data_IF_098316424181
#
_entry.id   IF_098316424181
#
_cell.length_a   1.000
_cell.length_b   1.000
_cell.length_c   1.000
_cell.angle_alpha   90.00
_cell.angle_beta   90.00
_cell.angle_gamma   90.00
#
_symmetry.space_group_name_H-M   'P 1'
#
loop_
_entity.id
_entity.type
_entity.pdbx_description
1 polymer ?
#
# COMPACT_ATOMS: atom_id res chain seq x y z
N UNK A 1 -31.20 -8.44 -48.39
CA UNK A 1 -29.27 -7.44 -48.26
C UNK A 1 -29.53 -6.97 -46.82
N UNK A 2 -28.47 -6.87 -45.76
CA UNK A 2 -28.59 -6.53 -44.84
C UNK A 2 -27.75 -4.59 -45.30
N UNK A 3 -28.25 -3.48 -44.88
CA UNK A 3 -27.72 -1.84 -45.07
C UNK A 3 -26.21 -2.02 -44.85
N UNK A 4 -25.13 -1.91 -45.41
CA UNK A 4 -24.10 -1.71 -44.80
C UNK A 4 -23.82 -0.85 -44.10
N UNK A 5 -24.39 0.03 -43.92
CA UNK A 5 -24.56 0.79 -42.59
C UNK A 5 -24.85 0.13 -41.16
N UNK A 6 -26.02 -0.75 -41.05
CA UNK A 6 -26.38 -1.84 -40.17
C UNK A 6 -24.99 -2.55 -39.82
N UNK A 7 -24.67 -2.89 -40.76
CA UNK A 7 -23.45 -3.95 -40.57
C UNK A 7 -22.31 -3.05 -39.63
N UNK A 8 -21.61 -1.89 -40.62
CA UNK A 8 -20.71 -0.71 -39.93
C UNK A 8 -21.54 -0.44 -38.05
N UNK A 9 -22.44 -0.59 -38.16
CA UNK A 9 -22.86 -0.21 -36.64
C UNK A 9 -22.85 -1.16 -35.48
N UNK A 10 -23.28 -2.65 -36.20
CA UNK A 10 -23.00 -3.53 -35.76
C UNK A 10 -21.30 -3.86 -34.48
N UNK A 11 -20.65 -3.78 -35.63
CA UNK A 11 -19.16 -3.52 -35.27
C UNK A 11 -18.49 -2.46 -34.72
N UNK A 12 -19.29 -1.33 -34.89
CA UNK A 12 -18.75 -0.22 -33.50
C UNK A 12 -18.90 -0.77 -32.56
N UNK A 13 -20.42 -1.18 -32.17
CA UNK A 13 -21.05 -2.07 -30.63
C UNK A 13 -20.19 -2.73 -30.20
N UNK A 14 -19.73 -3.91 -31.06
CA UNK A 14 -19.08 -4.69 -30.71
C UNK A 14 -17.43 -3.97 -29.93
N UNK A 15 -16.90 -3.40 -30.91
CA UNK A 15 -15.46 -2.70 -30.42
C UNK A 15 -15.89 -1.95 -29.33
N UNK A 16 -16.66 -1.36 -28.69
CA UNK A 16 -17.04 -0.20 -27.87
C UNK A 16 -17.08 -1.02 -26.66
N UNK A 17 -17.98 -2.03 -26.59
CA UNK A 17 -18.21 -3.29 -25.90
C UNK A 17 -17.13 -3.82 -25.00
N UNK A 18 -16.43 -4.35 -26.07
CA UNK A 18 -15.11 -5.08 -26.21
C UNK A 18 -13.96 -4.07 -25.04
N UNK A 19 -13.78 -3.30 -25.87
CA UNK A 19 -13.34 -1.98 -24.94
C UNK A 19 -13.54 -1.61 -23.47
N UNK A 20 -15.07 -1.68 -23.82
CA UNK A 20 -15.58 -1.72 -21.93
C UNK A 20 -15.27 -2.64 -20.92
N UNK A 21 -15.47 -3.71 -21.50
CA UNK A 21 -14.97 -4.76 -20.54
C UNK A 21 -13.35 -4.83 -20.51
N UNK A 22 -12.72 -4.39 -21.13
CA UNK A 22 -11.21 -4.60 -21.09
C UNK A 22 -10.97 -3.25 -20.36
N UNK A 23 -11.27 -2.28 -20.28
CA UNK A 23 -11.16 -1.24 -19.06
C UNK A 23 -11.61 -1.91 -17.63
N UNK A 24 -13.02 -2.41 -17.61
CA UNK A 24 -12.85 -2.94 -16.53
C UNK A 24 -12.60 -3.60 -16.16
N UNK A 25 -11.67 -5.02 -16.50
CA UNK A 25 -10.83 -5.85 -16.35
C UNK A 25 -9.75 -5.44 -15.82
N UNK A 26 -9.35 -4.57 -16.36
CA UNK A 26 -8.18 -3.40 -15.66
C UNK A 26 -8.10 -2.84 -14.95
N UNK A 27 -9.24 -2.18 -14.94
CA UNK A 27 -9.82 -1.40 -13.46
C UNK A 27 -9.59 -2.17 -11.54
N UNK A 28 -10.10 -3.27 -12.41
CA UNK A 28 -10.59 -4.86 -11.25
C UNK A 28 -9.15 -5.24 -10.40
N UNK A 29 -7.86 -5.47 -11.83
CA UNK A 29 -6.89 -6.33 -11.61
C UNK A 29 -6.20 -4.94 -10.62
N UNK A 30 -6.19 -3.33 -11.31
CA UNK A 30 -5.52 -2.04 -10.83
C UNK A 30 -5.63 -1.88 -9.10
N UNK A 31 -6.85 -2.40 -8.61
CA UNK A 31 -7.45 -2.11 -7.13
C UNK A 31 -6.79 -3.79 -6.48
N UNK A 32 -6.39 -4.85 -7.01
CA UNK A 32 -6.17 -5.94 -6.37
C UNK A 32 -3.89 -5.49 -6.71
N UNK A 33 -3.75 -4.57 -7.89
CA UNK A 33 -2.25 -4.20 -7.35
C UNK A 33 -2.45 -3.85 -6.03
N UNK A 34 -3.20 -2.53 -5.74
CA UNK A 34 -2.99 -1.32 -5.12
C UNK A 34 -3.47 -2.06 -3.57
N UNK A 35 -4.23 -3.04 -3.50
CA UNK A 35 -4.45 -3.82 -2.29
C UNK A 35 -3.40 -4.87 -1.53
N UNK A 36 -2.38 -5.42 -2.15
CA UNK A 36 -1.61 -6.04 -2.47
C UNK A 36 0.02 -5.28 -2.48
N UNK A 37 -0.26 -3.83 -2.93
CA UNK A 37 1.31 -3.22 -1.93
C UNK A 37 0.70 -2.42 -0.70
N UNK A 38 -0.39 -2.25 -0.51
CA UNK A 38 -1.18 -1.54 0.83
C UNK A 38 -0.29 -2.51 1.68
N UNK A 39 -0.77 -3.82 1.73
CA UNK A 39 -0.23 -4.87 2.82
C UNK A 39 1.21 -4.35 2.30
N UNK A 40 1.81 -5.19 1.24
CA UNK A 40 3.35 -5.62 1.40
C UNK A 40 3.79 -3.60 2.31
N UNK A 41 3.27 -2.60 1.89
CA UNK A 41 3.88 -1.33 2.52
C UNK A 41 3.82 -1.77 4.20
N UNK A 42 2.88 -2.27 4.77
CA UNK A 42 2.42 -2.62 6.11
C UNK A 42 3.55 -3.40 6.64
N UNK A 43 4.01 -4.65 5.69
CA UNK A 43 4.62 -5.83 6.33
C UNK A 43 6.04 -5.18 6.53
N UNK A 44 6.36 -4.40 5.19
CA UNK A 44 7.99 -3.59 5.53
C UNK A 44 7.95 -2.97 6.90
N UNK A 45 6.96 -2.20 6.60
CA UNK A 45 7.39 -1.03 8.10
C UNK A 45 7.34 -1.87 9.35
N UNK A 46 6.78 -3.04 9.54
CA UNK A 46 6.59 -4.05 10.64
C UNK A 46 8.25 -4.63 10.39
N UNK A 47 9.10 -4.97 9.70
CA UNK A 47 9.95 -5.77 9.33
C UNK A 47 11.05 -4.89 9.75
N UNK A 48 11.22 -3.37 8.93
CA UNK A 48 12.32 -2.47 9.33
C UNK A 48 12.25 -2.25 10.73
N UNK A 49 11.20 -2.05 11.77
CA UNK A 49 10.64 -1.44 12.86
C UNK A 49 11.31 -2.68 13.69
N UNK A 50 11.00 -4.22 13.58
CA UNK A 50 11.44 -5.23 14.44
C UNK A 50 13.15 -5.15 14.11
N UNK A 51 13.41 -5.51 13.04
CA UNK A 51 14.87 -5.17 12.58
C UNK A 51 15.66 -3.85 12.96
N UNK A 52 15.07 -2.78 13.07
CA UNK A 52 15.56 -1.81 13.35
C UNK A 52 15.49 -1.90 14.77
N UNK A 53 14.58 -2.22 15.79
CA UNK A 53 14.40 -2.55 17.21
C UNK A 53 15.57 -3.48 18.13
N UNK A 54 15.60 -4.26 16.77
CA UNK A 54 16.97 -5.48 17.91
C UNK A 54 17.84 -4.60 17.41
N UNK A 55 18.87 -4.48 16.33
CA UNK A 55 20.02 -3.45 16.32
C UNK A 55 19.91 -2.64 17.39
N UNK A 56 18.79 -1.47 17.51
CA UNK A 56 18.95 -0.43 18.37
C UNK A 56 19.25 -1.60 19.94
N UNK A 57 18.53 -2.19 20.40
CA UNK A 57 18.69 -3.21 21.21
C UNK A 57 19.80 -3.72 21.48
N UNK A 58 20.44 -4.09 20.62
CA UNK A 58 21.95 -4.67 20.80
C UNK A 58 23.11 -3.54 21.08
N UNK A 59 22.91 -1.87 20.43
CA UNK A 59 24.04 -1.33 20.48
C UNK A 59 23.47 -0.99 21.74
N UNK A 60 22.22 -0.52 21.86
CA UNK A 60 22.03 0.13 23.71
C UNK A 60 22.31 -1.06 24.68
N UNK A 61 22.14 -1.74 24.47
CA UNK A 61 22.91 -3.43 26.02
C UNK A 61 24.05 -2.87 26.07
N UNK A 62 24.78 -2.83 25.14
CA UNK A 62 26.53 -2.30 25.14
C UNK A 62 27.15 -1.32 25.92
N UNK A 63 26.20 -0.09 25.89
CA UNK A 63 26.06 1.49 26.48
C UNK A 63 25.49 1.58 27.98
N UNK A 64 24.21 0.63 28.18
CA UNK A 64 23.88 0.55 29.93
C UNK A 64 23.02 -0.83 30.07
N UNK A 65 23.40 -1.30 30.64
CA UNK A 65 22.53 -2.71 31.12
C UNK A 65 21.18 -2.41 32.34
N UNK A 66 20.64 -1.30 32.52
CA UNK A 66 19.82 -1.01 33.26
C UNK A 66 18.63 -0.01 32.38
N UNK A 67 18.49 0.16 31.38
CA UNK A 67 17.56 1.26 30.94
C UNK A 67 16.80 0.41 30.04
N UNK A 68 15.96 -0.45 30.33
CA UNK A 68 14.99 -1.63 29.60
C UNK A 68 13.63 -0.62 29.36
N UNK A 69 13.52 -0.21 29.85
CA UNK A 69 11.66 0.73 30.28
C UNK A 69 12.09 2.17 29.44
N UNK A 70 12.82 2.80 29.70
CA UNK A 70 12.95 4.21 29.28
C UNK A 70 13.14 4.17 27.20
N UNK A 71 14.00 3.12 26.93
CA UNK A 71 14.13 3.22 25.84
C UNK A 71 13.06 2.87 24.56
N UNK A 72 12.29 1.31 25.42
CA UNK A 72 10.81 1.42 24.81
C UNK A 72 9.88 2.19 24.85
N UNK A 73 9.51 3.16 26.10
CA UNK A 73 8.51 4.19 25.83
C UNK A 73 9.40 5.11 24.87
N UNK A 74 10.03 5.95 24.93
CA UNK A 74 10.49 6.65 23.99
C UNK A 74 10.67 6.16 22.43
N UNK A 75 10.72 4.72 22.51
CA UNK A 75 10.69 4.00 20.75
C UNK A 75 8.94 4.54 20.41
N UNK A 76 8.40 3.69 21.73
CA UNK A 76 6.88 3.49 21.35
C UNK A 76 6.34 4.92 21.09
N UNK A 77 6.77 6.14 21.88
CA UNK A 77 6.25 7.24 21.73
C UNK A 77 6.38 7.99 20.37
N UNK A 78 7.95 7.62 19.99
CA UNK A 78 8.55 8.31 18.41
C UNK A 78 7.79 7.56 17.27
N UNK A 79 7.49 5.93 17.34
CA UNK A 79 5.95 5.19 16.49
C UNK A 79 4.55 5.87 16.40
N UNK A 80 4.22 6.19 17.88
CA UNK A 80 2.54 7.34 17.38
C UNK A 80 3.12 8.26 16.86
N UNK A 81 3.78 9.09 17.30
CA UNK A 81 4.07 10.11 16.85
C UNK A 81 4.43 10.63 15.50
N UNK A 82 5.44 9.36 14.71
CA UNK A 82 5.11 9.00 12.84
C UNK A 82 3.48 8.93 12.66
N UNK A 83 3.21 7.63 13.39
CA UNK A 83 1.74 7.24 12.87
C UNK A 83 0.76 8.81 12.90
N UNK A 84 0.58 9.33 14.08
CA UNK A 84 -0.28 11.02 13.56
C UNK A 84 0.49 11.78 12.79
N UNK A 85 1.64 11.67 13.00
CA UNK A 85 1.67 12.41 11.46
C UNK A 85 1.76 12.05 10.58
N UNK A 86 1.50 10.72 9.85
CA UNK A 86 1.10 10.38 9.00
C UNK A 86 -0.31 10.41 8.05
N UNK A 87 -1.12 10.23 9.17
CA UNK A 87 -2.64 10.47 9.65
C UNK A 87 -2.89 11.87 8.96
N UNK A 88 -1.95 12.62 9.86
CA UNK A 88 -2.75 13.82 9.54
C UNK A 88 -2.35 14.36 8.37
N UNK A 89 -1.28 14.21 7.72
CA UNK A 89 -0.80 14.70 6.16
C UNK A 89 -1.57 13.77 4.79
N UNK A 90 -2.05 12.66 5.11
CA UNK A 90 -2.77 11.67 4.13
C UNK A 90 -4.17 12.42 4.30
N UNK A 91 -4.81 13.05 4.89
CA UNK A 91 -6.17 13.65 5.01
C UNK A 91 -5.72 14.99 4.39
N UNK A 92 -4.78 16.01 4.04
CA UNK A 92 -4.19 17.00 3.32
C UNK A 92 -4.37 17.00 1.83
#
# INVERSE_FOLDING_TARGET
MISKRFLIVSLLSIVLFNNHCYAEGQAGISEIINFTNSIFVVVRILVFTFVGGMILRFILKKFKTEISNRNVIAFTASFLLTLLIMIITEKK
#
